data_IF_939793279100
#
_entry.id   IF_939793279100
#
_cell.length_a   1.000
_cell.length_b   1.000
_cell.length_c   1.000
_cell.angle_alpha   90.00
_cell.angle_beta   90.00
_cell.angle_gamma   90.00
#
_symmetry.space_group_name_H-M   'P 1'
#
loop_
_entity.id
_entity.type
_entity.pdbx_description
1 polymer ?
#
# COMPACT_ATOMS: atom_id res chain seq x y z
N UNK A 1 -2.82 37.58 4.86
CA UNK A 1 -3.05 35.79 5.18
C UNK A 1 -2.33 35.88 6.62
N UNK A 2 -2.37 35.90 7.55
CA UNK A 2 -0.99 35.87 9.18
C UNK A 2 -0.79 34.51 9.13
N UNK A 3 0.89 34.67 9.94
CA UNK A 3 1.78 33.75 9.99
C UNK A 3 0.88 32.48 10.75
N UNK A 4 -0.36 32.87 11.97
CA UNK A 4 -1.09 31.68 12.67
C UNK A 4 -2.24 30.85 11.56
N UNK A 5 -2.20 31.07 10.29
CA UNK A 5 -2.96 30.97 9.60
C UNK A 5 -2.16 29.98 8.78
N UNK A 6 -1.02 29.75 8.69
CA UNK A 6 -0.25 29.27 7.68
C UNK A 6 0.35 28.19 8.67
N UNK A 7 0.64 28.27 10.14
CA UNK A 7 1.20 27.31 10.96
C UNK A 7 -0.23 26.26 10.97
N UNK A 8 -1.41 26.83 11.15
CA UNK A 8 -2.82 25.71 11.42
C UNK A 8 -3.16 25.10 10.17
N UNK A 9 -2.56 25.54 9.13
CA UNK A 9 -3.08 24.85 7.86
C UNK A 9 -1.97 24.09 7.57
N UNK A 10 -0.51 24.26 7.81
CA UNK A 10 0.88 23.49 7.96
C UNK A 10 0.59 22.11 9.16
N UNK A 11 -0.14 22.25 10.04
CA UNK A 11 -0.32 21.33 11.16
C UNK A 11 -1.78 20.44 10.91
N UNK A 12 -2.75 21.24 9.91
CA UNK A 12 -4.56 20.17 9.19
C UNK A 12 -2.99 19.47 8.84
N UNK A 13 -2.47 19.73 7.59
CA UNK A 13 -1.82 19.30 6.31
C UNK A 13 -1.14 18.12 6.69
N UNK A 14 -0.60 17.86 8.23
CA UNK A 14 -0.04 16.81 8.45
C UNK A 14 -0.40 15.76 9.08
N UNK A 15 -1.30 15.02 8.67
CA UNK A 15 -1.32 13.83 8.80
C UNK A 15 -0.97 12.88 8.24
N UNK A 16 0.43 12.08 8.76
CA UNK A 16 1.44 11.56 8.36
C UNK A 16 0.14 10.06 8.65
N UNK A 17 -1.06 10.07 9.00
CA UNK A 17 -1.71 8.88 8.97
C UNK A 17 -2.93 8.64 8.25
N UNK A 18 -3.14 7.23 8.15
CA UNK A 18 -4.36 7.24 7.19
C UNK A 18 -5.49 7.66 7.94
N UNK A 19 -6.74 8.44 7.33
CA UNK A 19 -7.85 8.67 7.90
C UNK A 19 -8.85 7.71 7.87
N UNK A 20 -9.91 7.33 8.92
CA UNK A 20 -10.76 6.41 8.85
C UNK A 20 -12.37 7.66 8.72
N UNK A 21 -12.81 7.07 7.69
CA UNK A 21 -14.37 7.83 7.18
C UNK A 21 -15.10 6.42 7.55
N UNK A 22 -15.76 7.16 9.37
CA UNK A 22 -16.29 5.15 9.99
C UNK A 22 -17.54 4.67 9.30
N UNK A 23 -18.65 6.21 8.59
CA UNK A 23 -19.79 5.50 7.93
C UNK A 23 -19.94 5.16 6.56
N UNK A 24 -18.35 4.56 6.41
CA UNK A 24 -18.58 3.85 5.47
C UNK A 24 -18.09 2.21 5.71
N UNK A 25 -17.38 2.23 6.95
CA UNK A 25 -16.99 0.96 7.83
C UNK A 25 -18.33 -0.42 8.22
N UNK A 26 -18.04 -1.24 7.19
CA UNK A 26 -19.17 -2.44 7.18
C UNK A 26 -19.72 -2.26 8.66
N UNK A 27 -18.56 -2.53 9.57
CA UNK A 27 -19.00 -2.93 11.09
C UNK A 27 -20.21 -1.97 11.72
N UNK A 28 -20.35 -1.11 10.75
CA UNK A 28 -21.25 0.10 11.45
C UNK A 28 -22.82 0.06 10.77
N UNK A 29 -22.91 -1.56 9.95
CA UNK A 29 -24.03 -1.62 9.46
C UNK A 29 -24.45 -2.98 9.95
N UNK A 30 -25.79 -3.05 10.24
CA UNK A 30 -26.05 -4.46 11.50
C UNK A 30 -26.30 -5.81 10.44
N UNK A 31 -26.34 -5.44 9.26
CA UNK A 31 -26.97 -6.21 8.31
C UNK A 31 -25.35 -7.34 7.71
N UNK A 32 -24.10 -6.80 8.14
CA UNK A 32 -22.98 -6.96 7.54
C UNK A 32 -21.94 -8.01 8.41
N UNK A 33 -21.32 -8.63 7.66
CA UNK A 33 -20.46 -9.71 8.38
C UNK A 33 -19.38 -8.79 9.16
N UNK A 34 -19.48 -8.74 10.85
CA UNK A 34 -17.88 -8.34 11.39
C UNK A 34 -17.09 -8.23 10.43
N UNK A 35 -16.07 -6.89 10.07
CA UNK A 35 -14.98 -7.25 9.38
C UNK A 35 -13.94 -7.10 10.41
N UNK A 36 -12.43 -7.36 10.36
CA UNK A 36 -11.54 -7.12 11.29
C UNK A 36 -10.56 -6.74 10.56
N UNK A 37 -10.54 -6.86 8.85
CA UNK A 37 -9.15 -7.09 8.25
C UNK A 37 -8.46 -5.61 8.71
N UNK A 38 -8.68 -4.20 8.51
CA UNK A 38 -7.85 -3.43 8.64
C UNK A 38 -6.86 -3.38 10.01
N UNK A 39 -7.54 -4.41 11.12
CA UNK A 39 -6.88 -4.68 12.44
C UNK A 39 -5.88 -6.03 12.71
N UNK A 40 -6.44 -7.07 11.83
CA UNK A 40 -5.45 -8.01 11.46
C UNK A 40 -4.45 -7.94 11.02
N UNK A 41 -4.34 -7.63 10.03
CA UNK A 41 -3.30 -7.00 8.60
C UNK A 41 -2.11 -5.93 9.67
N UNK A 42 -2.75 -5.54 10.31
CA UNK A 42 -1.71 -4.40 11.05
C UNK A 42 -0.62 -4.81 11.95
N UNK A 43 0.64 -4.51 11.53
CA UNK A 43 1.61 -5.22 12.79
C UNK A 43 1.37 -4.45 14.29
N UNK A 44 1.08 -3.53 14.00
CA UNK A 44 0.54 -2.49 15.24
C UNK A 44 -1.41 -2.89 15.64
N UNK A 45 -1.50 -3.47 15.20
CA UNK A 45 -3.08 -3.31 15.34
C UNK A 45 -4.24 -3.50 16.44
N UNK A 46 -3.74 -4.20 17.82
CA UNK A 46 -4.16 -4.38 19.10
C UNK A 46 -3.60 -2.58 19.86
N UNK A 47 -2.13 -1.81 19.08
CA UNK A 47 -1.73 -0.96 19.81
C UNK A 47 -2.65 0.37 18.76
N UNK A 48 -2.95 0.28 17.88
CA UNK A 48 -3.80 1.50 16.79
C UNK A 48 -5.43 1.27 17.13
N UNK A 49 -5.74 -0.12 16.97
CA UNK A 49 -7.26 0.09 17.10
C UNK A 49 -8.10 -0.82 18.08
N UNK A 50 -8.60 -0.34 18.93
CA UNK A 50 -9.57 -0.89 19.97
C UNK A 50 -10.44 -1.82 19.49
N UNK A 51 -10.93 -1.64 18.10
CA UNK A 51 -11.79 -2.42 17.69
C UNK A 51 -11.62 -1.85 16.31
N UNK A 52 -12.26 -2.82 15.14
CA UNK A 52 -11.94 -2.43 13.83
C UNK A 52 -12.64 -1.46 13.73
N UNK A 53 -12.08 -0.30 12.87
CA UNK A 53 -12.62 1.14 12.35
C UNK A 53 -12.79 2.32 13.49
N UNK A 54 -12.31 2.07 14.97
CA UNK A 54 -11.93 3.15 16.21
C UNK A 54 -10.75 2.50 16.41
N UNK A 55 -10.41 3.78 16.19
CA UNK A 55 -8.56 4.33 16.04
C UNK A 55 -8.12 4.79 17.50
N UNK A 56 -7.42 3.74 18.10
CA UNK A 56 -7.38 4.67 19.95
C UNK A 56 -6.27 5.45 20.11
N UNK A 57 -5.49 5.10 19.06
CA UNK A 57 -3.94 5.92 19.34
C UNK A 57 -3.18 5.58 18.28
N UNK A 58 -2.72 6.66 16.86
CA UNK A 58 -2.12 6.68 15.76
C UNK A 58 -0.34 6.58 16.21
N UNK A 59 0.28 6.77 17.28
CA UNK A 59 1.54 6.98 17.75
C UNK A 59 2.48 5.60 17.22
N UNK A 60 1.82 4.52 17.33
CA UNK A 60 2.37 3.10 16.71
C UNK A 60 2.61 3.12 15.00
N UNK A 61 1.78 4.21 14.79
CA UNK A 61 1.73 3.97 12.91
C UNK A 61 2.75 4.72 12.03
N UNK A 62 2.90 3.46 11.34
CA UNK A 62 4.50 3.96 10.64
C UNK A 62 4.15 4.12 9.38
N UNK A 63 2.78 4.39 9.10
CA UNK A 63 2.05 4.68 7.84
C UNK A 63 1.99 3.76 6.38
N UNK A 64 2.55 2.70 7.00
CA UNK A 64 2.85 1.69 5.63
C UNK A 64 1.75 1.52 4.83
N UNK A 65 0.90 1.84 5.07
CA UNK A 65 -0.89 1.52 4.46
C UNK A 65 -1.28 0.32 3.71
N UNK A 66 -1.13 -0.78 4.60
CA UNK A 66 -1.55 -2.07 4.68
C UNK A 66 -2.82 -2.23 4.99
N UNK A 67 -3.32 -1.61 6.23
CA UNK A 67 -4.85 -0.85 6.73
C UNK A 67 -5.68 -0.37 5.52
N UNK A 68 -5.06 0.68 4.59
CA UNK A 68 -5.80 0.95 3.31
C UNK A 68 -5.59 -0.05 2.48
N UNK A 69 -5.28 -0.88 2.02
CA UNK A 69 -5.11 -1.84 1.15
C UNK A 69 -6.04 -2.72 1.42
N UNK A 70 -6.32 -3.11 1.93
CA UNK A 70 -7.25 -4.44 2.45
C UNK A 70 -8.46 -3.88 3.09
N UNK A 71 -8.72 -2.80 2.94
CA UNK A 71 -10.39 -1.91 3.28
C UNK A 71 -11.20 -2.29 2.15
N UNK A 72 -11.87 -3.62 2.00
CA UNK A 72 -12.84 -3.25 1.44
C UNK A 72 -13.87 -1.90 0.64
N UNK A 73 -14.67 -1.67 2.29
CA UNK A 73 -15.48 -0.61 2.21
C UNK A 73 -15.07 1.15 1.59
N UNK A 74 -13.04 0.80 1.66
CA UNK A 74 -12.87 2.23 1.41
C UNK A 74 -12.98 2.92 2.59
N UNK A 75 -13.18 2.28 3.77
CA UNK A 75 -13.83 3.68 5.54
C UNK A 75 -12.05 3.88 5.76
N UNK A 76 -10.96 3.63 5.35
CA UNK A 76 -9.47 4.27 5.64
C UNK A 76 -9.24 4.50 4.23
N UNK A 77 -8.69 5.75 4.52
CA UNK A 77 -8.31 5.94 3.03
C UNK A 77 -7.00 6.43 3.33
N UNK A 78 -5.69 6.54 2.64
CA UNK A 78 -4.34 6.87 2.65
C UNK A 78 -4.03 8.57 3.12
N UNK A 79 -2.94 9.02 3.96
CA UNK A 79 -2.68 9.80 4.17
C UNK A 79 -2.43 10.81 2.84
N UNK A 80 -2.55 12.30 3.15
CA UNK A 80 -1.86 12.97 1.87
C UNK A 80 -0.44 12.87 1.54
N UNK A 81 0.55 12.69 2.57
CA UNK A 81 1.56 12.35 2.51
C UNK A 81 1.96 11.26 1.45
N UNK A 82 1.42 10.14 2.11
CA UNK A 82 1.15 8.88 1.21
C UNK A 82 0.53 9.03 -0.13
N UNK A 83 -0.47 9.30 -0.28
CA UNK A 83 -0.65 9.62 -1.94
C UNK A 83 0.70 10.36 -2.47
N UNK A 84 1.72 11.21 -2.16
CA UNK A 84 1.95 12.29 -2.73
C UNK A 84 3.25 11.68 -3.17
N UNK A 85 3.51 10.51 -1.69
CA UNK A 85 4.72 10.08 -2.18
C UNK A 85 4.79 8.94 -3.41
N UNK A 86 3.74 7.83 -3.18
CA UNK A 86 3.02 7.19 -4.21
C UNK A 86 2.83 7.78 -5.61
N UNK A 87 2.39 8.70 -5.74
CA UNK A 87 2.39 9.55 -7.12
C UNK A 87 3.89 9.93 -7.75
N UNK A 88 4.32 10.85 -6.87
CA UNK A 88 5.59 11.41 -7.11
C UNK A 88 6.48 10.07 -7.89
N UNK A 89 6.66 8.72 -7.60
CA UNK A 89 7.13 7.75 -8.18
C UNK A 89 7.37 7.80 -10.12
N UNK A 90 5.86 7.94 -10.26
CA UNK A 90 5.83 8.50 -11.60
C UNK A 90 6.53 9.70 -12.02
N UNK A 91 7.06 10.33 -11.70
CA UNK A 91 7.59 11.76 -11.64
C UNK A 91 9.41 11.64 -11.99
N UNK A 92 9.40 10.17 -11.17
CA UNK A 92 11.35 9.79 -11.36
C UNK A 92 11.75 9.69 -12.81
N UNK A 93 12.85 10.11 -13.01
CA UNK A 93 13.90 9.60 -14.61
C UNK A 93 14.03 8.23 -14.60
N UNK A 94 13.45 7.40 -13.82
CA UNK A 94 13.64 5.86 -14.28
C UNK A 94 12.19 5.19 -14.77
N UNK A 95 12.62 5.04 -16.22
CA UNK A 95 11.78 4.27 -16.71
C UNK A 95 11.12 2.84 -16.19
N UNK A 96 11.85 2.00 -15.35
CA UNK A 96 11.62 0.92 -14.13
C UNK A 96 11.36 1.13 -12.81
N UNK A 97 10.39 0.97 -12.36
CA UNK A 97 10.36 1.46 -10.97
C UNK A 97 10.27 0.11 -9.99
N UNK A 98 11.51 -0.34 -9.02
CA UNK A 98 11.40 -0.89 -8.45
C UNK A 98 10.62 -1.19 -6.83
N UNK A 99 9.62 -2.00 -7.03
CA UNK A 99 8.87 -2.05 -5.54
C UNK A 99 8.99 -3.51 -4.60
N UNK A 100 9.79 -2.88 -3.29
CA UNK A 100 9.57 -3.52 -2.45
C UNK A 100 9.50 -4.03 -0.91
N UNK A 101 9.53 -4.65 -0.05
CA UNK A 101 9.23 -4.34 1.08
C UNK A 101 10.57 -4.99 2.00
N UNK A 102 10.45 -3.85 3.24
CA UNK A 102 11.55 -4.31 3.98
C UNK A 102 12.53 -5.17 4.68
N UNK A 103 12.07 -6.41 4.26
CA UNK A 103 12.66 -7.10 4.26
C UNK A 103 13.40 -7.77 3.12
N UNK A 104 13.21 -6.72 1.79
CA UNK A 104 14.29 -7.40 0.55
C UNK A 104 15.58 -6.94 0.73
N UNK A 105 16.62 -7.56 0.45
CA UNK A 105 18.23 -6.88 0.39
C UNK A 105 18.31 -6.42 -1.26
N UNK A 106 17.26 -6.02 -2.25
CA UNK A 106 17.27 -5.78 -3.36
C UNK A 106 17.70 -4.08 -2.97
N UNK A 107 17.83 -3.30 -3.78
CA UNK A 107 18.25 -1.83 -4.19
C UNK A 107 16.76 -1.62 -5.02
N UNK A 108 15.42 -1.49 -3.80
CA UNK A 108 14.43 -1.06 -4.57
C UNK A 108 14.04 0.99 -4.58
N UNK A 109 12.98 1.18 -5.66
CA UNK A 109 12.87 2.19 -5.84
C UNK A 109 11.64 3.20 -4.68
N UNK A 110 11.10 2.16 -4.64
CA UNK A 110 10.20 2.33 -3.22
C UNK A 110 10.09 0.81 -2.33
N UNK A 111 10.02 1.66 -1.00
CA UNK A 111 10.51 0.60 0.08
C UNK A 111 8.96 0.77 1.07
N UNK A 112 8.13 -0.26 1.23
CA UNK A 112 7.16 -0.53 2.20
C UNK A 112 7.04 -1.49 3.32
N UNK A 113 6.44 -1.78 4.39
CA UNK A 113 6.68 -2.36 5.29
C UNK A 113 6.41 -3.92 4.57
N UNK A 114 5.26 -3.93 3.65
CA UNK A 114 4.84 -4.76 2.90
C UNK A 114 4.71 -4.47 0.99
N UNK A 115 4.86 -5.23 0.29
CA UNK A 115 4.50 -5.10 -1.35
C UNK A 115 3.04 -4.62 -1.14
N UNK A 116 2.26 -5.86 -0.51
CA UNK A 116 0.62 -5.88 -0.66
C UNK A 116 0.37 -4.48 0.03
N UNK A 117 1.23 -3.40 0.75
CA UNK A 117 0.67 -2.06 0.66
C UNK A 117 0.42 -1.24 -0.59
N UNK A 118 1.21 -1.39 -1.26
CA UNK A 118 0.40 -1.07 -2.48
C UNK A 118 -0.53 -0.73 -3.05
N UNK A 119 -1.82 -0.40 -2.93
CA UNK A 119 -3.24 -0.88 -3.54
C UNK A 119 -3.09 -0.67 -5.02
N UNK A 120 -3.89 -1.72 -5.86
CA UNK A 120 -4.20 -1.67 -6.96
C UNK A 120 -4.43 -0.49 -7.96
N UNK A 121 -4.86 0.30 -7.40
CA UNK A 121 -5.29 1.54 -7.74
C UNK A 121 -3.90 2.19 -7.99
N UNK A 122 -2.99 2.04 -6.83
CA UNK A 122 -1.59 2.83 -6.99
C UNK A 122 -0.70 2.29 -7.80
N UNK A 123 -0.98 0.56 -8.20
CA UNK A 123 -0.06 -0.16 -8.99
C UNK A 123 -0.52 0.35 -10.46
N UNK A 124 -1.63 0.45 -10.60
CA UNK A 124 -2.09 0.25 -11.99
C UNK A 124 -1.52 2.15 -12.51
N UNK A 125 -2.02 2.76 -11.90
CA UNK A 125 -1.25 4.49 -11.95
C UNK A 125 -0.08 4.49 -12.17
N UNK A 126 0.83 3.21 -11.58
CA UNK A 126 2.54 3.35 -12.01
C UNK A 126 2.37 2.69 -13.22
N UNK A 127 1.95 1.85 -13.33
CA UNK A 127 2.17 0.81 -14.43
C UNK A 127 1.88 1.69 -15.47
N UNK A 128 0.57 2.52 -15.62
CA UNK A 128 0.19 3.17 -16.77
C UNK A 128 1.41 3.92 -17.51
N UNK A 129 2.42 4.47 -16.23
CA UNK A 129 3.31 5.65 -16.66
C UNK A 129 4.69 5.12 -16.69
N UNK A 130 4.90 3.55 -16.21
CA UNK A 130 6.40 3.24 -15.70
C UNK A 130 6.25 1.72 -15.99
N UNK A 131 7.07 0.88 -16.17
CA UNK A 131 7.67 -0.23 -15.91
C UNK A 131 7.72 -0.71 -14.76
N UNK A 132 6.97 -1.76 -14.26
CA UNK A 132 6.88 -1.76 -12.66
C UNK A 132 7.99 -3.60 -12.44
N UNK A 133 8.58 -3.40 -11.12
CA UNK A 133 9.24 -4.68 -10.69
C UNK A 133 8.59 -5.24 -9.61
N UNK A 134 7.95 -5.77 -9.09
CA UNK A 134 7.54 -6.12 -7.83
C UNK A 134 8.43 -7.23 -7.38
N UNK A 135 9.57 -7.08 -6.63
CA UNK A 135 10.51 -7.68 -5.53
C UNK A 135 9.48 -8.55 -4.52
N UNK A 136 9.46 -9.83 -4.81
CA UNK A 136 8.92 -10.73 -3.77
C UNK A 136 9.39 -11.79 -3.56
N UNK A 137 11.03 -11.71 -4.03
CA UNK A 137 11.80 -12.47 -3.41
C UNK A 137 11.83 -12.86 -1.78
N UNK A 138 11.31 -11.61 -1.16
CA UNK A 138 11.42 -12.03 0.84
C UNK A 138 10.33 -12.83 0.96
N UNK A 139 8.94 -13.25 -0.25
CA UNK A 139 7.96 -13.74 -0.13
C UNK A 139 7.52 -14.84 0.36
N UNK A 140 8.64 -15.91 -0.28
CA UNK A 140 8.62 -17.27 -0.12
C UNK A 140 9.12 -18.04 1.21
N UNK A 141 9.74 -16.81 2.12
CA UNK A 141 9.72 -17.42 3.25
C UNK A 141 9.31 -16.19 4.31
N UNK A 142 8.16 -15.56 4.01
CA UNK A 142 7.66 -14.87 4.65
C UNK A 142 6.46 -14.90 5.41
N UNK A 143 6.57 -14.93 6.51
CA UNK A 143 5.81 -15.61 7.86
C UNK A 143 4.53 -15.33 7.79
N UNK A 144 4.11 -13.88 7.16
CA UNK A 144 2.94 -13.20 7.02
C UNK A 144 1.73 -13.80 6.05
N UNK A 145 0.98 -14.38 6.26
CA UNK A 145 0.29 -15.21 5.50
C UNK A 145 -1.06 -14.08 4.80
N UNK A 146 -1.37 -12.91 6.26
CA UNK A 146 -2.39 -12.33 5.36
C UNK A 146 -2.11 -10.97 4.31
N UNK A 147 -0.67 -10.78 4.83
CA UNK A 147 -0.07 -9.78 3.47
C UNK A 147 0.21 -10.70 2.38
N UNK A 148 0.35 -12.00 2.29
CA UNK A 148 0.50 -12.72 0.93
C UNK A 148 -0.95 -12.93 0.25
N UNK A 149 -1.88 -13.05 1.32
CA UNK A 149 -2.93 -13.38 0.89
C UNK A 149 -3.32 -12.00 0.22
N UNK A 150 -3.69 -10.66 0.92
CA UNK A 150 -4.02 -8.89 0.22
C UNK A 150 -3.32 -8.99 -0.67
N UNK A 151 -1.60 -9.62 -1.27
CA UNK A 151 -0.98 -9.29 -2.49
C UNK A 151 -1.39 -10.02 -3.45
N UNK A 152 -1.85 -11.35 -3.29
CA UNK A 152 -2.49 -12.00 -4.38
C UNK A 152 -3.80 -11.40 -4.92
N UNK A 153 -4.80 -10.79 -4.53
CA UNK A 153 -6.09 -10.10 -4.33
C UNK A 153 -5.65 -8.82 -4.96
N UNK A 154 -4.56 -8.07 -4.98
CA UNK A 154 -4.58 -6.33 -5.38
C UNK A 154 -3.92 -6.97 -6.80
N UNK A 155 -3.15 -8.11 -7.13
CA UNK A 155 -2.59 -8.11 -8.23
C UNK A 155 -3.44 -9.02 -9.06
N UNK A 156 -4.64 -9.69 -8.49
CA UNK A 156 -5.36 -9.85 -9.36
C UNK A 156 -6.40 -8.98 -9.97
N UNK A 157 -6.86 -7.85 -9.25
CA UNK A 157 -7.34 -6.61 -9.57
C UNK A 157 -6.75 -5.87 -10.62
N UNK A 158 -5.68 -5.91 -10.30
CA UNK A 158 -4.47 -5.31 -11.25
C UNK A 158 -4.60 -5.55 -12.67
N UNK A 159 -4.79 -6.94 -12.99
CA UNK A 159 -4.95 -7.69 -13.84
C UNK A 159 -5.99 -7.60 -14.61
N UNK A 160 -7.27 -7.88 -14.09
CA UNK A 160 -8.58 -7.26 -14.14
C UNK A 160 -8.65 -6.22 -14.77
N UNK A 161 -7.89 -4.67 -14.34
CA UNK A 161 -8.03 -3.75 -14.73
C UNK A 161 -7.11 -3.23 -16.04
N UNK A 162 -6.09 -3.91 -16.07
CA UNK A 162 -4.84 -3.79 -16.80
C UNK A 162 -4.95 -4.65 -18.31
N UNK A 163 -6.11 -5.64 -17.90
CA UNK A 163 -5.93 -6.75 -18.63
C UNK A 163 -4.74 -7.32 -18.75
N UNK A 164 -4.70 -9.24 -19.64
CA UNK A 164 -3.57 -10.07 -19.05
C UNK A 164 -2.41 -9.44 -20.31
N UNK A 165 -2.81 -8.62 -21.34
CA UNK A 165 -1.70 -8.24 -22.30
C UNK A 165 -0.81 -7.14 -21.62
N UNK A 166 -1.70 -5.86 -21.35
CA UNK A 166 -1.10 -4.51 -20.67
C UNK A 166 0.00 -5.48 -19.58
N UNK A 167 -0.67 -6.23 -18.75
CA UNK A 167 -0.19 -6.25 -17.18
C UNK A 167 1.28 -6.96 -17.47
N UNK A 168 0.86 -8.21 -18.20
CA UNK A 168 2.49 -8.72 -18.79
C UNK A 168 3.88 -7.96 -19.12
N UNK A 169 3.50 -6.49 -20.30
CA UNK A 169 3.99 -5.85 -20.67
C UNK A 169 4.58 -5.19 -19.55
N UNK A 170 3.94 -4.53 -18.71
CA UNK A 170 3.89 -3.38 -17.48
C UNK A 170 4.79 -3.85 -16.18
N UNK A 171 4.01 -5.45 -15.77
CA UNK A 171 4.61 -5.71 -14.51
C UNK A 171 5.35 -7.08 -14.38
N UNK A 172 6.35 -6.82 -14.07
CA UNK A 172 6.88 -8.10 -13.89
C UNK A 172 7.20 -8.55 -11.96
N UNK A 173 7.02 -9.82 -11.91
CA UNK A 173 6.91 -10.22 -10.37
C UNK A 173 8.30 -10.99 -10.52
N UNK A 174 9.32 -10.48 -9.38
CA UNK A 174 10.62 -10.43 -9.00
C UNK A 174 10.61 -11.53 -7.91
N UNK A 175 10.49 -13.19 -8.45
CA UNK A 175 10.60 -13.91 -7.15
C UNK A 175 11.91 -14.29 -7.54
N UNK A 176 12.58 -15.24 -5.98
CA UNK A 176 14.54 -15.75 -6.31
C UNK A 176 14.93 -15.35 -7.38
N UNK A 177 16.26 -15.28 -7.12
CA UNK A 177 17.39 -15.14 -7.63
C UNK A 177 17.68 -15.27 -9.35
N UNK A 178 16.89 -15.19 -10.48
CA UNK A 178 17.47 -15.02 -11.36
C UNK A 178 17.96 -13.85 -11.74
N UNK A 179 18.96 -12.99 -11.12
CA UNK A 179 20.05 -12.10 -11.43
C UNK A 179 20.97 -12.10 -12.39
N UNK A 180 20.69 -12.99 -13.03
CA UNK A 180 21.78 -12.84 -14.31
C UNK A 180 20.99 -12.58 -15.47
N UNK A 181 19.65 -12.30 -15.96
CA UNK A 181 18.97 -12.16 -17.03
C UNK A 181 18.60 -10.74 -17.24
N UNK A 182 18.33 -10.26 -15.77
CA UNK A 182 17.34 -8.88 -15.93
C UNK A 182 18.61 -7.47 -16.08
N UNK A 183 19.73 -7.34 -15.93
CA UNK A 183 20.47 -6.44 -16.27
C UNK A 183 21.07 -6.61 -17.37
N UNK A 184 20.72 -7.21 -18.29
CA UNK A 184 21.64 -7.05 -19.52
C UNK A 184 20.19 -7.16 -20.70
N UNK A 185 18.79 -6.46 -20.61
CA UNK A 185 17.67 -6.43 -21.37
C UNK A 185 17.70 -5.04 -21.57
#
# INVERSE_FOLDING_TARGET
MGLFTRYAMDALMKTSHPEVVRRQCWNLHPHRTPCTDCKDICPYGDAIFTRPNLVKDWDPCTDCGLCVSVCRSGCIVPSPEQVQRDTSLADTDNDTLWLGCEKSSRKNTAVRACVAAFSWETLAYLALNKKLVLDLTPCGECENDACAAQLRKELTRLVEFLGPQLFESRVTLAYEQDEANLFYQ
#
